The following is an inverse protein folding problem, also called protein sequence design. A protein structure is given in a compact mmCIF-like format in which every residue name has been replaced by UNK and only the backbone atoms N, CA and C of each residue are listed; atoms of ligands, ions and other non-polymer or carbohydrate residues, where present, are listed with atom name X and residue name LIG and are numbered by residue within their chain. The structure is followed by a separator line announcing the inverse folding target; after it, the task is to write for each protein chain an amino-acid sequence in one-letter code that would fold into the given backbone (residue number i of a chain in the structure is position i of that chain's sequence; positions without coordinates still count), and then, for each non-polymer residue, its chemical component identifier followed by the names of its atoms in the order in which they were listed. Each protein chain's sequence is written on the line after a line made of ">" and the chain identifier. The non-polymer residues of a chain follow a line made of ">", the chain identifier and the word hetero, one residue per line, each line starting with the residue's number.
data_IF_081228506602
#
_entry.id   IF_081228506602
#
_cell.length_a   1.000
_cell.length_b   1.000
_cell.length_c   1.000
_cell.angle_alpha   90.00
_cell.angle_beta   90.00
_cell.angle_gamma   90.00
#
_symmetry.space_group_name_H-M   'P 1'
#
loop_
_entity.id
_entity.type
_entity.pdbx_description
1 polymer ?
#
# COMPACT_ATOMS: atom_id res chain seq x y z
N UNK A 1 -6.22 -3.21 -12.08
CA UNK A 1 -5.73 -2.53 -11.15
C UNK A 1 -6.12 -2.31 -9.66
N UNK A 2 -7.04 -1.65 -9.23
CA UNK A 2 -7.67 -1.77 -7.89
C UNK A 2 -7.27 -3.20 -7.34
N UNK A 3 -8.27 -4.44 -8.06
CA UNK A 3 -8.17 -5.37 -7.61
C UNK A 3 -6.34 -6.18 -7.38
N UNK A 4 -5.54 -5.79 -8.26
CA UNK A 4 -4.30 -6.11 -8.16
C UNK A 4 -3.49 -5.22 -7.14
N UNK A 5 -4.08 -3.94 -7.00
CA UNK A 5 -3.49 -3.32 -5.53
C UNK A 5 -3.95 -3.75 -4.45
N UNK A 6 -4.97 -4.38 -4.47
CA UNK A 6 -5.98 -4.98 -3.43
C UNK A 6 -5.05 -6.12 -2.85
N UNK A 7 -4.37 -7.06 -3.87
CA UNK A 7 -3.28 -8.33 -4.03
C UNK A 7 -2.49 -8.22 -3.29
N UNK A 8 -1.43 -6.83 -3.83
CA UNK A 8 -0.64 -6.59 -3.39
C UNK A 8 -0.62 -6.13 -1.99
N UNK A 9 -1.65 -5.24 -1.41
CA UNK A 9 -1.64 -4.67 -0.10
C UNK A 9 -1.92 -5.63 1.23
N UNK A 10 -2.87 -6.84 0.52
CA UNK A 10 -2.84 -8.00 1.25
C UNK A 10 -1.42 -9.06 2.03
N UNK A 11 -0.56 -9.19 0.75
CA UNK A 11 0.80 -9.73 0.87
C UNK A 11 1.82 -8.74 1.91
N UNK A 12 1.78 -7.51 1.65
CA UNK A 12 2.48 -6.66 2.44
C UNK A 12 1.49 -6.81 4.11
N UNK A 13 0.51 -6.79 3.98
CA UNK A 13 -0.81 -6.72 5.57
C UNK A 13 0.35 -7.88 5.96
N UNK A 14 0.53 -9.55 5.49
CA UNK A 14 0.72 -10.23 5.62
C UNK A 14 2.16 -10.43 6.37
N UNK A 15 3.18 -9.89 5.59
CA UNK A 15 4.31 -9.45 5.64
C UNK A 15 4.60 -8.65 6.83
N UNK A 16 3.79 -7.88 7.56
CA UNK A 16 3.97 -7.55 8.42
C UNK A 16 3.14 -7.62 10.00
N UNK A 17 2.21 -8.90 9.72
CA UNK A 17 2.01 -9.34 10.98
C UNK A 17 3.32 -10.77 10.91
N UNK A 18 3.25 -11.26 10.29
CA UNK A 18 5.19 -12.32 10.10
C UNK A 18 5.60 -11.57 10.55
N UNK A 19 6.42 -10.61 10.83
CA UNK A 19 7.69 -9.66 10.96
C UNK A 19 6.89 -9.08 12.28
N UNK A 20 6.02 -9.27 13.00
CA UNK A 20 5.68 -8.47 14.56
C UNK A 20 5.47 -6.84 13.88
N UNK A 21 4.86 -6.34 13.35
CA UNK A 21 4.76 -4.60 12.63
C UNK A 21 3.47 -4.95 12.82
N UNK A 22 2.48 -5.19 14.20
CA UNK A 22 1.06 -5.05 14.06
C UNK A 22 0.53 -3.87 13.87
N UNK A 23 1.26 -2.66 14.62
CA UNK A 23 0.91 -1.41 14.87
C UNK A 23 0.27 -1.18 12.88
N UNK A 24 1.16 -1.10 12.39
CA UNK A 24 1.45 -0.70 10.93
C UNK A 24 0.72 -1.77 9.97
N UNK A 25 0.20 -3.03 10.19
CA UNK A 25 -0.50 -3.76 9.79
C UNK A 25 -1.80 -3.44 10.13
N UNK A 26 -2.49 -3.15 11.10
CA UNK A 26 -3.63 -2.32 11.68
C UNK A 26 -3.47 -1.28 10.61
N UNK A 27 -3.17 -0.46 10.54
CA UNK A 27 -3.28 0.72 9.55
C UNK A 27 -3.56 0.74 8.06
N UNK A 28 -2.89 -0.58 7.62
CA UNK A 28 -3.01 -1.07 6.08
C UNK A 28 -4.06 -1.72 6.26
N UNK A 29 -4.66 -2.91 7.04
CA UNK A 29 -6.10 -3.28 7.19
C UNK A 29 -6.97 -2.18 6.90
N UNK A 30 -6.88 -0.79 8.02
CA UNK A 30 -8.13 0.06 7.86
C UNK A 30 -8.15 0.48 6.24
N UNK A 31 -6.53 0.58 5.57
CA UNK A 31 -6.69 1.53 4.11
C UNK A 31 -7.38 0.54 3.27
N UNK A 32 -7.38 -0.72 3.96
CA UNK A 32 -6.74 -1.69 2.74
C UNK A 32 -8.99 -2.07 2.88
N UNK A 33 -9.24 -1.46 3.38
CA UNK A 33 -11.05 -1.56 3.87
C UNK A 33 -11.48 -0.61 2.94
N UNK A 34 -11.06 0.65 3.14
CA UNK A 34 -11.13 1.88 2.78
C UNK A 34 -11.78 2.36 1.20
N UNK A 35 -10.02 1.01 0.67
CA UNK A 35 -9.76 1.26 -0.74
C UNK A 35 -11.17 0.03 -1.49
N UNK A 36 -11.64 -1.09 -0.74
CA UNK A 36 -12.43 -2.02 -0.91
C UNK A 36 -13.78 -1.50 -1.13
N UNK A 37 -14.10 -0.25 0.24
CA UNK A 37 -15.29 0.23 0.02
C UNK A 37 -15.79 1.40 -0.88
N UNK A 38 -14.40 2.00 -1.17
CA UNK A 38 -14.77 3.36 -1.87
C UNK A 38 -15.03 2.76 -3.33
N UNK A 39 -15.70 3.49 -4.63
CA UNK A 39 -15.60 3.28 -5.84
C UNK A 39 -14.30 3.89 -6.51
N UNK A 40 -14.02 3.30 -7.77
CA UNK A 40 -12.27 3.87 -8.37
C UNK A 40 -12.48 5.14 -8.94
N UNK A 41 -11.82 5.77 -8.53
CA UNK A 41 -11.49 7.23 -9.00
C UNK A 41 -12.53 8.19 -8.23
N UNK A 42 -13.14 7.90 -7.04
CA UNK A 42 -13.66 9.07 -6.02
C UNK A 42 -12.48 9.58 -5.19
N UNK A 43 -12.49 10.91 -4.94
CA UNK A 43 -11.82 11.47 -3.68
C UNK A 43 -11.43 10.82 -2.77
N UNK A 44 -12.44 10.01 -2.17
CA UNK A 44 -11.87 9.20 -1.02
C UNK A 44 -10.66 7.84 -1.38
N UNK A 45 -10.99 7.21 -2.59
CA UNK A 45 -10.43 6.67 -3.36
C UNK A 45 -8.66 7.20 -3.35
N UNK A 46 -8.76 8.25 -4.10
CA UNK A 46 -7.53 8.65 -4.16
C UNK A 46 -6.54 9.17 -2.98
N UNK A 47 -7.57 9.89 -2.48
CA UNK A 47 -7.17 10.48 -1.07
C UNK A 47 -6.32 9.36 0.03
N UNK A 48 -7.17 8.07 -0.12
CA UNK A 48 -6.62 6.38 0.32
C UNK A 48 -5.25 6.54 -0.30
N UNK A 49 -5.29 6.18 -1.21
CA UNK A 49 -3.75 5.93 -2.03
C UNK A 49 -2.62 6.91 -1.67
N UNK A 50 -3.18 8.05 -1.80
CA UNK A 50 -1.96 9.00 -1.43
C UNK A 50 -1.62 9.17 0.04
N UNK A 51 -2.54 8.68 1.12
CA UNK A 51 -1.97 8.38 2.25
C UNK A 51 -0.75 7.08 2.30
N UNK A 52 -1.04 6.44 1.42
CA UNK A 52 -0.23 4.50 1.51
C UNK A 52 1.08 5.16 0.64
N UNK A 53 0.84 6.21 -0.53
CA UNK A 53 1.79 6.40 -1.29
C UNK A 53 2.88 7.21 -0.34
N UNK A 54 2.52 8.26 0.65
CA UNK A 54 3.42 8.83 1.98
C UNK A 54 4.18 7.60 2.67
N UNK A 55 3.50 6.68 3.06
CA UNK A 55 3.84 5.60 3.96
C UNK A 55 4.54 4.63 3.20
N UNK A 56 4.84 4.90 1.95
CA UNK A 56 5.73 3.95 1.48
C UNK A 56 7.29 5.21 0.65
N UNK A 57 7.24 6.33 1.22
CA UNK A 57 8.32 7.14 0.44
C UNK A 57 8.43 7.85 1.63
N UNK A 58 8.44 7.90 2.79
CA UNK A 58 9.00 8.57 4.13
C UNK A 58 9.79 7.90 4.99
N UNK A 59 10.40 8.88 5.70
CA UNK A 59 11.57 8.24 6.79
C UNK A 59 10.38 7.60 7.76
N UNK A 60 10.71 6.32 8.19
CA UNK A 60 9.75 5.48 8.83
C UNK A 60 8.56 4.79 8.04
N UNK A 61 8.74 5.00 6.61
CA UNK A 61 8.16 4.25 5.76
C UNK A 61 7.84 2.32 5.83
N UNK A 62 6.88 2.04 4.97
CA UNK A 62 7.32 0.75 4.91
C UNK A 62 8.39 -0.31 5.05
N UNK A 63 9.62 0.55 3.62
CA UNK A 63 10.77 0.05 3.91
C UNK A 63 11.64 0.29 4.56
N UNK A 64 11.53 0.77 5.32
CA UNK A 64 12.72 1.66 6.46
C UNK A 64 12.45 0.76 7.98
N UNK A 65 11.07 -0.01 7.79
CA UNK A 65 10.87 -0.93 8.91
C UNK A 65 12.39 -1.84 9.24
N UNK A 66 12.59 -2.13 10.30
CA UNK A 66 13.67 -3.20 10.12
C UNK A 66 12.92 -4.63 10.67
N UNK A 67 13.37 -5.32 9.56
CA UNK A 67 13.05 -6.59 9.51
C UNK A 67 14.24 -7.17 9.30
N UNK A 68 13.75 -8.71 9.94
CA UNK A 68 14.63 -10.03 9.35
C UNK A 68 15.76 -9.63 8.01
N UNK A 69 16.75 -10.19 7.39
CA UNK A 69 17.07 -10.07 6.65
C UNK A 69 16.63 -11.07 5.74
N UNK A 70 15.88 -12.34 5.83
CA UNK A 70 15.22 -13.23 4.78
C UNK A 70 13.94 -12.28 4.22
N UNK A 71 13.48 -11.63 4.86
CA UNK A 71 12.55 -10.71 4.59
C UNK A 71 12.51 -9.32 3.85
N UNK A 72 13.93 -9.02 3.87
CA UNK A 72 14.28 -7.69 3.14
C UNK A 72 14.02 -7.54 1.40
N UNK A 73 14.31 -8.77 0.83
CA UNK A 73 14.23 -8.41 -0.63
C UNK A 73 12.36 -8.78 -0.83
N UNK A 74 12.15 -9.22 0.00
CA UNK A 74 10.03 -8.99 -0.12
C UNK A 74 9.44 -7.79 0.09
N UNK A 75 10.43 -7.33 1.08
CA UNK A 75 9.87 -5.88 1.81
C UNK A 75 10.08 -4.79 0.77
N UNK A 76 11.19 -4.54 0.12
CA UNK A 76 11.28 -3.98 -0.92
C UNK A 76 10.87 -4.16 -2.44
N UNK A 77 10.65 -5.34 -2.73
CA UNK A 77 9.85 -5.72 -3.92
C UNK A 77 8.09 -5.34 -3.54
N UNK A 78 7.60 -5.58 -2.56
CA UNK A 78 6.36 -5.20 -1.99
C UNK A 78 6.26 -3.84 -2.03
N UNK A 79 6.84 -2.89 -1.72
CA UNK A 79 7.23 -1.24 -1.34
C UNK A 79 7.05 -0.66 -2.88
N UNK A 80 7.78 -1.38 -3.68
CA UNK A 80 7.80 -1.16 -5.03
C UNK A 80 6.60 -1.13 -6.13
N UNK A 81 6.20 -2.51 -5.93
CA UNK A 81 4.66 -2.90 -6.47
C UNK A 81 3.50 -1.93 -6.20
N UNK A 82 3.69 -1.56 -5.07
CA UNK A 82 2.35 -1.27 -4.35
C UNK A 82 2.57 0.37 -4.93
N UNK A 83 3.28 0.75 -4.68
CA UNK A 83 3.98 1.74 -5.04
C UNK A 83 3.65 2.37 -7.05
N UNK A 84 3.89 1.66 -7.46
CA UNK A 84 3.94 1.55 -9.34
C UNK A 84 2.26 1.40 -9.35
N UNK A 85 1.67 0.68 -8.91
CA UNK A 85 0.26 0.10 -9.09
C UNK A 85 -0.69 1.46 -8.27
N UNK A 86 -0.12 2.37 -7.00
CA UNK A 86 -0.79 3.60 -6.66
C UNK A 86 -0.53 4.42 -7.67
N UNK A 87 0.28 4.57 -8.47
CA UNK A 87 0.56 5.92 -9.40
C UNK A 87 -0.24 5.16 -10.78
N UNK A 88 -0.32 3.99 -11.15
CA UNK A 88 -1.46 3.86 -12.39
C UNK A 88 -2.90 4.19 -11.74
N UNK A 89 -2.73 3.95 -10.43
CA UNK A 89 -4.19 4.03 -10.38
C UNK A 89 -5.04 5.80 -10.19
N UNK A 90 -4.11 6.61 -9.95
CA UNK A 90 -4.00 7.99 -9.66
C UNK A 90 -3.75 8.45 -11.26
N UNK A 91 -2.83 7.76 -11.58
CA UNK A 91 -2.65 8.93 -13.29
C UNK A 91 -3.63 8.14 -14.06
N UNK A 92 -4.65 7.16 -14.46
CA UNK A 92 -5.86 6.96 -14.88
C UNK A 92 -6.89 7.63 -14.38
N UNK A 93 -6.91 8.58 -13.45
CA UNK A 93 -7.95 9.59 -13.31
C UNK A 93 -7.60 10.56 -13.66
N UNK A 94 -6.66 11.12 -14.22
CA UNK A 94 -6.45 12.68 -14.62
C UNK A 94 -6.55 12.84 -16.35
N UNK A 95 -6.31 11.32 -16.77
CA UNK A 95 -7.10 11.17 -18.60
C UNK A 95 -8.34 11.23 -18.55
N UNK A 96 -9.50 11.28 -17.43
CA UNK A 96 -10.81 10.92 -17.44
C UNK A 96 -11.83 12.30 -17.12
N UNK A 97 -11.18 13.75 -17.35
CA UNK A 97 -11.34 15.37 -16.35
C UNK A 97 -11.44 15.58 -17.53
#
# INVERSE_FOLDING_TARGET
>A
MKNKLIDELEKMIELLHQTGWHKQAVWYENKLKLIKESEKGCASFCQTLHEIEASLSGMGSFSDLPMKQEFTNQQWDLAEKVYQLILENIGNNHLNS
#
